data_IF_799394386727
#
_entry.id   IF_799394386727
#
_cell.length_a   1.000
_cell.length_b   1.000
_cell.length_c   1.000
_cell.angle_alpha   90.00
_cell.angle_beta   90.00
_cell.angle_gamma   90.00
#
_symmetry.space_group_name_H-M   'P 1'
#
loop_
_entity.id
_entity.type
_entity.pdbx_description
1 polymer ?
#
# COMPACT_ATOMS: atom_id res chain seq x y z
N UNK A 1 -23.43 15.52 -33.73
CA UNK A 1 -23.21 13.79 -34.41
C UNK A 1 -21.89 14.05 -34.23
N UNK A 2 -20.69 13.70 -33.88
CA UNK A 2 -19.59 13.40 -34.08
C UNK A 2 -19.51 11.76 -34.16
N UNK A 3 -18.88 11.17 -35.54
CA UNK A 3 -18.57 9.81 -36.04
C UNK A 3 -17.28 9.44 -35.64
N UNK A 4 -17.27 8.79 -34.32
CA UNK A 4 -16.19 7.93 -34.15
C UNK A 4 -15.60 6.89 -35.16
N UNK A 5 -14.79 6.76 -35.93
CA UNK A 5 -14.54 5.97 -36.97
C UNK A 5 -13.25 4.94 -36.27
N UNK A 6 -14.10 3.93 -36.20
CA UNK A 6 -13.68 2.18 -35.85
C UNK A 6 -11.96 2.11 -36.34
N UNK A 7 -11.17 2.05 -35.77
CA UNK A 7 -9.75 1.93 -35.79
C UNK A 7 -9.91 0.88 -35.85
N UNK A 8 -9.26 -0.19 -36.79
CA UNK A 8 -9.34 -1.43 -37.05
C UNK A 8 -7.89 -2.17 -35.92
N UNK A 9 -8.75 -3.38 -35.54
CA UNK A 9 -7.94 -4.23 -34.70
C UNK A 9 -7.23 -5.30 -34.99
N UNK A 10 -6.00 -4.80 -35.14
CA UNK A 10 -4.72 -4.92 -35.68
C UNK A 10 -4.76 -6.00 -34.31
N UNK A 11 -4.78 -7.32 -33.76
CA UNK A 11 -3.92 -8.63 -33.18
C UNK A 11 -2.23 -8.39 -33.19
N UNK A 12 -2.29 -8.55 -31.94
CA UNK A 12 -0.95 -8.84 -31.27
C UNK A 12 -0.20 -8.36 -29.70
N UNK A 13 -0.90 -9.49 -28.72
CA UNK A 13 -0.97 -9.58 -27.31
C UNK A 13 -0.64 -7.97 -26.52
N UNK A 14 -2.01 -7.31 -26.39
CA UNK A 14 -1.57 -6.13 -25.70
C UNK A 14 -2.99 -5.96 -24.78
N UNK A 15 -3.09 -5.24 -23.79
CA UNK A 15 -3.39 -3.90 -22.98
C UNK A 15 -4.97 -4.28 -23.00
N UNK A 16 -5.19 -5.05 -21.86
CA UNK A 16 -6.65 -5.30 -20.98
C UNK A 16 -6.84 -3.84 -20.42
N UNK A 17 -6.15 -2.92 -19.78
CA UNK A 17 -6.73 -2.12 -19.88
C UNK A 17 -6.31 -0.34 -20.79
N UNK A 18 -6.24 -0.65 -21.97
CA UNK A 18 -5.69 0.50 -22.83
C UNK A 18 -6.39 0.32 -23.89
N UNK A 19 -7.66 -0.92 -24.19
CA UNK A 19 -8.68 -1.09 -25.18
C UNK A 19 -10.19 -1.19 -24.14
N UNK A 20 -10.03 -0.66 -23.07
CA UNK A 20 -11.24 -0.80 -22.28
C UNK A 20 -12.42 0.82 -22.63
N UNK A 21 -13.54 0.51 -22.98
CA UNK A 21 -14.62 1.50 -23.76
C UNK A 21 -14.51 2.30 -22.64
N UNK A 22 -14.45 2.31 -21.38
CA UNK A 22 -14.69 3.39 -20.76
C UNK A 22 -13.41 3.82 -20.28
N UNK A 23 -12.78 5.49 -19.85
CA UNK A 23 -11.90 6.42 -18.82
C UNK A 23 -11.90 5.14 -17.39
N UNK A 24 -10.57 5.45 -16.90
CA UNK A 24 -10.96 5.37 -15.34
C UNK A 24 -11.86 6.30 -14.58
N UNK A 25 -12.53 5.69 -13.38
CA UNK A 25 -13.51 6.09 -13.40
C UNK A 25 -12.31 7.19 -12.02
N UNK A 26 -11.82 6.94 -11.50
CA UNK A 26 -11.00 7.71 -10.61
C UNK A 26 -9.38 8.18 -11.08
N UNK A 27 -9.08 9.13 -11.65
CA UNK A 27 -8.26 9.99 -11.77
C UNK A 27 -6.18 9.15 -10.93
N UNK A 28 -5.63 9.05 -11.45
CA UNK A 28 -4.31 9.22 -10.39
C UNK A 28 -4.22 10.37 -9.18
N UNK A 29 -4.87 9.91 -8.03
CA UNK A 29 -4.16 11.19 -6.62
C UNK A 29 -3.12 10.89 -6.38
N UNK A 30 -2.02 12.43 -6.58
CA UNK A 30 -0.81 12.45 -5.68
C UNK A 30 -1.44 12.34 -4.07
N UNK A 31 -0.29 11.44 -3.41
CA UNK A 31 -0.29 11.56 -2.06
C UNK A 31 0.04 12.61 -1.76
N UNK A 32 -0.40 13.13 -0.49
CA UNK A 32 -0.01 14.38 0.74
C UNK A 32 -0.18 14.19 1.72
N UNK A 33 0.84 14.65 2.57
CA UNK A 33 1.14 14.78 4.35
C UNK A 33 -0.12 15.55 4.50
N UNK A 34 -1.07 16.01 3.94
CA UNK A 34 -2.35 16.89 4.52
C UNK A 34 -3.28 15.94 5.09
N UNK A 35 -3.61 16.29 6.59
CA UNK A 35 -4.87 15.81 7.38
C UNK A 35 -3.77 15.11 8.43
N UNK A 36 -4.83 14.69 9.56
CA UNK A 36 -4.44 14.38 10.53
C UNK A 36 -3.47 12.95 10.09
N UNK A 37 -2.18 12.63 11.47
CA UNK A 37 -1.57 11.66 11.36
C UNK A 37 -2.06 10.46 12.14
N UNK A 38 -3.43 10.08 12.13
CA UNK A 38 -3.80 8.78 12.60
C UNK A 38 -3.73 7.98 11.46
N UNK A 39 -2.77 8.02 10.93
CA UNK A 39 -2.50 6.71 10.17
C UNK A 39 -1.86 5.99 10.10
N UNK A 40 -1.18 4.39 10.04
CA UNK A 40 -0.38 3.45 10.54
C UNK A 40 -0.25 2.75 9.39
N UNK A 41 0.75 2.86 8.69
CA UNK A 41 1.47 1.74 7.45
C UNK A 41 2.08 0.71 8.41
N UNK A 42 1.91 -0.25 7.15
CA UNK A 42 2.22 -1.61 8.21
C UNK A 42 2.69 -2.52 6.96
N UNK A 43 4.03 -2.77 6.58
CA UNK A 43 4.72 -3.65 5.75
C UNK A 43 5.54 -4.84 5.97
N UNK A 44 5.07 -6.01 5.16
CA UNK A 44 6.55 -7.26 5.16
C UNK A 44 7.38 -6.83 4.35
N UNK A 45 8.82 -6.39 4.89
CA UNK A 45 9.78 -6.81 4.37
C UNK A 45 10.49 -7.28 3.24
N UNK A 46 9.88 -8.48 3.02
CA UNK A 46 9.92 -9.18 1.54
C UNK A 46 9.02 -8.89 1.01
N UNK A 47 7.59 -8.62 0.83
CA UNK A 47 6.15 -8.74 -0.09
C UNK A 47 6.80 -8.57 -1.60
N UNK A 48 5.85 -9.62 -2.02
CA UNK A 48 6.17 -9.76 -3.54
C UNK A 48 5.39 -9.18 -4.05
N UNK A 49 3.99 -8.70 -3.99
CA UNK A 49 2.47 -8.51 -4.17
C UNK A 49 3.10 -6.46 -4.66
N UNK A 50 3.61 -6.09 -3.06
CA UNK A 50 4.00 -4.65 -2.98
C UNK A 50 4.91 -4.40 -2.06
N UNK A 51 6.41 -4.32 -3.03
CA UNK A 51 7.96 -4.41 -2.33
C UNK A 51 8.00 -3.34 -1.09
N UNK A 52 8.79 -3.32 -0.34
CA UNK A 52 8.92 -2.75 0.73
C UNK A 52 9.43 -1.22 -0.22
N UNK A 53 9.75 -0.78 -1.10
CA UNK A 53 10.80 0.49 -1.89
C UNK A 53 9.33 0.95 -1.89
N UNK A 54 8.17 0.63 -2.65
CA UNK A 54 6.87 1.34 -2.64
C UNK A 54 6.24 1.87 -1.60
N UNK A 55 6.50 1.00 -0.20
CA UNK A 55 5.79 1.19 0.89
C UNK A 55 6.78 2.40 1.21
N UNK A 56 7.93 2.55 1.40
CA UNK A 56 9.04 3.45 1.45
C UNK A 56 8.55 4.83 1.03
N UNK A 57 8.41 4.50 -0.23
CA UNK A 57 7.73 5.92 -1.28
C UNK A 57 6.83 6.73 -0.84
N UNK A 58 5.46 5.59 -0.13
CA UNK A 58 4.65 6.06 -0.12
C UNK A 58 4.34 6.73 1.78
N UNK A 59 5.18 6.15 2.42
CA UNK A 59 5.67 6.51 4.01
C UNK A 59 6.09 8.11 3.38
N UNK A 60 7.13 7.95 2.57
CA UNK A 60 7.16 9.74 2.39
C UNK A 60 6.75 10.79 2.03
N UNK A 61 5.42 10.28 1.32
CA UNK A 61 4.64 10.65 0.72
C UNK A 61 3.72 11.51 1.54
N UNK A 62 3.14 10.32 2.83
CA UNK A 62 2.57 10.46 3.82
C UNK A 62 3.34 11.74 4.90
N UNK A 63 4.49 12.03 5.18
CA UNK A 63 5.21 13.20 5.83
C UNK A 63 5.08 12.36 7.36
N UNK A 64 4.37 13.11 8.32
CA UNK A 64 4.55 12.99 9.90
C UNK A 64 4.13 11.30 9.97
N UNK A 65 3.59 10.30 9.38
CA UNK A 65 2.72 9.24 9.68
C UNK A 65 3.94 8.49 9.99
N UNK A 66 3.77 6.47 10.01
CA UNK A 66 4.77 5.85 10.09
C UNK A 66 4.77 4.42 9.84
N UNK A 67 5.61 3.72 9.38
CA UNK A 67 5.81 2.72 8.99
C UNK A 67 6.11 1.34 10.01
N UNK A 68 5.90 0.31 9.94
CA UNK A 68 6.20 -0.60 10.74
C UNK A 68 6.78 -1.87 9.87
N UNK A 69 7.77 -2.28 9.91
CA UNK A 69 7.99 -3.17 8.88
C UNK A 69 8.49 -4.38 9.90
N UNK A 70 7.53 -5.79 9.42
CA UNK A 70 7.70 -6.93 9.78
C UNK A 70 8.53 -7.66 9.14
N UNK A 71 9.96 -8.16 9.92
CA UNK A 71 11.15 -9.19 9.19
C UNK A 71 10.14 -10.17 8.58
N UNK A 72 9.84 -10.96 7.82
CA UNK A 72 8.97 -11.50 7.02
C UNK A 72 8.64 -11.48 5.76
N UNK A 73 8.61 -13.34 5.21
CA UNK A 73 8.01 -12.95 3.45
C UNK A 73 6.58 -13.22 3.74
N UNK A 74 6.00 -12.50 2.12
CA UNK A 74 4.58 -12.96 2.04
C UNK A 74 3.60 -11.54 1.80
N UNK A 75 2.15 -11.81 1.44
CA UNK A 75 1.54 -10.66 0.76
C UNK A 75 0.46 -10.38 2.04
N UNK A 76 0.17 -9.39 2.57
CA UNK A 76 -0.16 -9.08 3.76
C UNK A 76 0.48 -9.04 5.07
N UNK A 77 0.17 -8.78 7.04
CA UNK A 77 1.10 -8.47 7.59
C UNK A 77 -0.26 -8.69 8.76
N UNK A 78 -1.61 -7.66 8.55
CA UNK A 78 -2.32 -7.73 9.82
C UNK A 78 -3.35 -8.15 9.53
N UNK A 79 -4.58 -8.78 9.60
CA UNK A 79 -4.38 -9.84 11.27
C UNK A 79 -4.15 -11.45 11.17
N UNK A 80 -3.33 -11.45 9.85
CA UNK A 80 -2.83 -12.86 9.54
C UNK A 80 -1.68 -13.30 9.81
N UNK A 81 -0.83 -12.42 9.63
CA UNK A 81 0.82 -12.44 10.15
C UNK A 81 0.87 -13.17 11.84
N UNK A 82 1.70 -14.02 12.21
CA UNK A 82 2.40 -14.33 12.99
C UNK A 82 3.22 -13.97 13.85
N UNK A 83 3.06 -12.51 13.41
CA UNK A 83 4.57 -11.47 13.87
C UNK A 83 3.59 -10.47 15.42
N UNK A 84 3.51 -10.92 16.54
CA UNK A 84 2.79 -11.05 17.57
C UNK A 84 3.12 -9.92 17.72
N UNK A 85 4.51 -8.84 17.73
CA UNK A 85 4.93 -7.53 18.23
C UNK A 85 4.34 -6.49 17.10
N UNK A 86 4.11 -7.21 15.51
CA UNK A 86 3.18 -6.42 15.01
C UNK A 86 1.79 -5.95 15.12
N UNK A 87 1.27 -7.44 15.46
CA UNK A 87 -0.57 -7.33 15.56
C UNK A 87 -0.76 -6.59 16.27
N UNK A 88 0.16 -6.98 17.82
CA UNK A 88 -0.03 -6.07 19.12
C UNK A 88 0.09 -4.47 18.35
N UNK A 89 0.78 -4.24 17.89
CA UNK A 89 1.28 -2.15 17.52
C UNK A 89 -0.05 -1.60 17.05
N UNK A 90 -0.70 -2.69 15.73
CA UNK A 90 -1.76 -2.52 14.61
C UNK A 90 -2.78 -2.24 15.89
N UNK A 91 -3.45 -3.46 16.49
CA UNK A 91 -4.22 -3.52 17.72
C UNK A 91 -4.52 -2.51 18.58
N UNK A 92 -2.90 -1.96 19.07
CA UNK A 92 -3.22 -0.77 20.12
C UNK A 92 -3.51 0.21 18.82
N UNK A 93 -2.76 0.68 18.09
CA UNK A 93 -3.45 1.50 17.09
C UNK A 93 -4.75 1.92 16.54
N UNK A 94 -5.08 0.30 16.02
CA UNK A 94 -6.78 0.98 16.20
C UNK A 94 -7.36 0.75 17.17
N UNK A 95 -7.07 0.34 18.77
CA UNK A 95 -7.76 0.91 19.96
C UNK A 95 -7.93 1.79 20.90
N UNK A 96 -6.73 2.78 20.43
CA UNK A 96 -6.19 3.86 21.01
C UNK A 96 -5.68 4.85 20.14
N UNK A 97 -5.65 4.78 18.80
CA UNK A 97 -5.40 6.02 17.84
C UNK A 97 -3.78 6.04 18.07
N UNK A 98 -3.15 5.51 18.91
CA UNK A 98 -1.56 6.16 19.15
C UNK A 98 -0.85 5.17 18.36
N UNK A 99 0.16 5.94 18.04
CA UNK A 99 0.92 5.11 16.80
C UNK A 99 2.72 5.59 17.45
N UNK A 100 3.39 4.75 17.15
CA UNK A 100 5.12 5.08 16.88
C UNK A 100 5.05 6.08 16.30
N UNK A 101 5.80 7.27 17.05
CA UNK A 101 6.76 8.42 16.61
C UNK A 101 7.78 8.52 15.52
N UNK A 102 8.56 7.21 15.35
CA UNK A 102 9.14 6.87 14.56
C UNK A 102 8.89 5.72 13.48
N UNK A 103 9.11 5.24 12.58
CA UNK A 103 9.26 3.98 11.99
C UNK A 103 10.00 3.02 12.38
N UNK A 104 9.53 1.94 12.53
CA UNK A 104 10.07 0.30 13.56
C UNK A 104 10.40 -0.26 12.23
N UNK A 105 11.51 -1.49 12.66
CA UNK A 105 11.21 -2.77 12.38
C UNK A 105 11.18 -4.06 13.46
N UNK A 106 10.17 -4.70 13.43
CA UNK A 106 9.71 -5.73 14.55
C UNK A 106 10.16 -6.61 13.61
N UNK A 107 11.12 -7.52 14.68
CA UNK A 107 11.50 -8.86 13.89
C UNK A 107 10.76 -9.58 14.33
N UNK A 108 10.22 -10.84 13.50
CA UNK A 108 9.55 -12.12 13.80
C UNK A 108 9.82 -12.57 14.68
N UNK A 109 10.32 -13.04 15.49
CA UNK A 109 10.96 -13.83 16.36
C UNK A 109 11.10 -13.49 17.92
N UNK A 110 10.20 -12.48 18.17
CA UNK A 110 10.29 -11.96 19.74
C UNK A 110 9.40 -12.93 20.69
N UNK A 111 10.03 -14.04 20.98
CA UNK A 111 9.47 -14.50 22.12
C UNK A 111 8.47 -14.27 23.20
#
# INVERSE_FOLDING_TARGET
MRARTLRPVGWLLRILCAYRPTDPVEPQVRISDRGPSNVLMVHNERDPGTPLVAAHRVRQAFGRRTVITADRDGHDVYPYGKNRCVNDAVTGFLTTGERPSHDRARAAWTH
#
